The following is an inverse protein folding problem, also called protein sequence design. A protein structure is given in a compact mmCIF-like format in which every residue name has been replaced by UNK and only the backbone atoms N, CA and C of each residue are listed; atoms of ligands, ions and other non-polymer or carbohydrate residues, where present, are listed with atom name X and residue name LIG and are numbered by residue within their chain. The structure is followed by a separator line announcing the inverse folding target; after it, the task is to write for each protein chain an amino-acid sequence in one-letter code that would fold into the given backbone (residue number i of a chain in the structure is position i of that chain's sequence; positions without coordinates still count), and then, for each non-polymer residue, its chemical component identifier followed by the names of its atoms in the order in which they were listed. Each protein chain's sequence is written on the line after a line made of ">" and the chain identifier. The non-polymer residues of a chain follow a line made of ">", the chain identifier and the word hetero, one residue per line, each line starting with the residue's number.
data_IF_149953299251
#
_entry.id   IF_149953299251
#
_cell.length_a   1.000
_cell.length_b   1.000
_cell.length_c   1.000
_cell.angle_alpha   90.00
_cell.angle_beta   90.00
_cell.angle_gamma   90.00
#
_symmetry.space_group_name_H-M   'P 1'
#
loop_
_entity.id
_entity.type
_entity.pdbx_description
1 polymer ?
#
# COMPACT_ATOMS: atom_id res chain seq x y z
N UNK A 1 6.88 3.13 -1.73
CA UNK A 1 6.74 1.89 -2.03
C UNK A 1 6.37 1.62 -2.98
N UNK A 2 7.20 1.40 -3.97
CA UNK A 2 6.74 1.43 -5.64
C UNK A 2 6.01 0.13 -5.62
N UNK A 3 6.33 -0.69 -5.90
CA UNK A 3 6.05 -2.00 -5.74
C UNK A 3 6.28 -3.36 -5.01
N UNK A 4 4.63 -3.40 -4.35
CA UNK A 4 4.46 -4.93 -3.45
C UNK A 4 4.48 -6.30 -3.86
N UNK A 5 5.13 -6.94 -3.73
CA UNK A 5 5.18 -8.45 -3.98
C UNK A 5 4.33 -8.93 -3.12
N UNK A 6 3.49 -10.20 -3.70
CA UNK A 6 2.14 -11.12 -2.75
C UNK A 6 2.84 -12.06 -3.29
N UNK A 7 2.71 -12.64 -2.02
CA UNK A 7 3.22 -14.01 -1.69
C UNK A 7 2.42 -14.84 -0.82
N UNK A 8 1.87 -16.28 -1.89
CA UNK A 8 1.24 -17.08 -0.72
C UNK A 8 1.52 -17.92 0.81
N UNK A 9 0.95 -17.10 1.69
CA UNK A 9 1.45 -18.04 2.72
C UNK A 9 1.83 -19.36 3.31
N UNK A 10 1.18 -20.25 2.14
CA UNK A 10 1.23 -21.98 2.44
C UNK A 10 2.28 -22.04 1.48
N UNK A 11 3.42 -21.29 0.79
CA UNK A 11 4.33 -21.44 -0.07
C UNK A 11 5.96 -20.58 0.62
N UNK A 12 6.22 -21.07 1.69
CA UNK A 12 7.62 -20.90 2.67
C UNK A 12 8.76 -20.74 2.02
N UNK A 13 8.90 -21.53 0.84
CA UNK A 13 10.15 -21.97 -0.37
C UNK A 13 9.96 -20.45 -1.34
N UNK A 14 9.04 -19.92 -1.34
CA UNK A 14 8.95 -18.56 -2.21
C UNK A 14 9.22 -17.40 -1.19
N UNK A 15 9.04 -17.29 0.20
CA UNK A 15 9.43 -16.48 1.26
C UNK A 15 10.83 -15.54 0.88
N UNK A 16 12.24 -16.57 0.87
CA UNK A 16 13.39 -16.16 1.08
C UNK A 16 13.62 -14.87 -0.63
N UNK A 17 12.93 -16.11 -1.05
CA UNK A 17 12.98 -15.55 -2.60
C UNK A 17 12.18 -14.07 -3.07
N UNK A 18 10.84 -14.13 -2.63
CA UNK A 18 10.63 -12.44 -2.31
C UNK A 18 11.47 -11.36 -1.53
N UNK A 19 11.86 -11.46 -0.13
CA UNK A 19 12.72 -11.19 0.34
C UNK A 19 13.96 -10.76 -0.37
N UNK A 20 14.29 -11.37 -0.91
CA UNK A 20 15.47 -10.78 -1.99
C UNK A 20 15.32 -10.49 -2.86
N UNK A 21 13.87 -9.96 -3.90
CA UNK A 21 13.54 -10.09 -4.87
C UNK A 21 13.79 -8.03 -4.89
N UNK A 22 13.43 -7.53 -5.97
CA UNK A 22 13.42 -5.80 -6.32
C UNK A 22 12.35 -4.98 -5.93
N UNK A 23 11.30 -5.97 -5.68
CA UNK A 23 10.51 -5.37 -4.58
C UNK A 23 10.48 -4.37 -3.66
N UNK A 24 10.15 -3.29 -3.45
CA UNK A 24 10.23 -2.49 -2.42
C UNK A 24 9.36 -2.64 -1.04
N UNK A 25 7.98 -3.83 -1.17
CA UNK A 25 7.91 -4.57 -0.29
C UNK A 25 7.03 -5.95 -0.84
N UNK A 26 7.01 -6.94 0.28
CA UNK A 26 6.56 -8.04 -0.09
C UNK A 26 5.17 -7.96 1.17
N UNK A 27 3.92 -8.71 0.45
CA UNK A 27 2.73 -8.98 1.21
C UNK A 27 2.44 -10.44 1.00
N UNK A 28 2.58 -10.69 2.43
CA UNK A 28 2.35 -12.30 2.67
C UNK A 28 1.13 -12.52 2.78
N UNK A 29 0.40 -13.73 1.94
CA UNK A 29 -0.89 -13.49 1.97
C UNK A 29 -1.98 -14.90 2.65
N UNK A 30 -2.62 -14.61 3.72
CA UNK A 30 -3.15 -15.51 4.68
C UNK A 30 -4.71 -15.51 3.99
N UNK A 31 -4.58 -14.67 3.21
CA UNK A 31 -6.71 -15.07 2.87
C UNK A 31 -6.78 -15.78 1.33
N UNK A 32 -6.64 -15.17 0.36
CA UNK A 32 -7.43 -16.04 -0.81
C UNK A 32 -6.42 -17.06 -1.53
N UNK A 33 -5.07 -16.68 -1.14
CA UNK A 33 -4.09 -17.72 -1.68
C UNK A 33 -4.03 -18.87 -0.94
N UNK A 34 -4.65 -19.02 -0.15
CA UNK A 34 -4.71 -20.45 1.03
C UNK A 34 -5.63 -21.01 1.16
N UNK A 35 -6.12 -22.47 0.87
CA UNK A 35 -7.01 -22.83 0.96
C UNK A 35 -7.24 -23.44 2.50
N UNK A 36 -8.62 -23.25 3.16
CA UNK A 36 -9.37 -23.51 4.17
C UNK A 36 -8.29 -24.39 4.91
N UNK A 37 -8.08 -25.43 4.44
CA UNK A 37 -7.28 -26.94 5.56
C UNK A 37 -5.83 -26.30 5.70
N UNK A 38 -5.42 -25.23 4.69
CA UNK A 38 -3.68 -24.85 4.93
C UNK A 38 -3.78 -23.32 5.66
N UNK A 39 -4.84 -22.85 6.20
CA UNK A 39 -4.77 -21.33 6.54
C UNK A 39 -3.83 -21.60 8.26
N UNK A 40 -3.85 -22.79 8.87
CA UNK A 40 -3.24 -22.72 9.98
C UNK A 40 -1.31 -23.09 9.75
N UNK A 41 -1.31 -23.79 8.95
CA UNK A 41 -0.07 -23.92 8.65
C UNK A 41 1.02 -23.50 8.02
N UNK A 42 0.09 -22.37 6.98
CA UNK A 42 0.31 -21.35 6.71
C UNK A 42 0.87 -19.65 7.33
N UNK A 43 0.24 -19.60 8.37
CA UNK A 43 -0.12 -19.07 9.92
C UNK A 43 1.56 -19.33 10.70
N UNK A 44 1.58 -20.82 10.88
CA UNK A 44 3.26 -21.28 11.34
C UNK A 44 3.92 -20.68 10.69
N UNK A 45 3.92 -21.10 9.55
CA UNK A 45 5.57 -20.68 8.02
C UNK A 45 5.62 -19.07 8.24
N UNK A 46 3.90 -18.48 8.65
CA UNK A 46 4.20 -16.89 8.19
C UNK A 46 5.17 -16.72 9.78
N UNK A 47 4.84 -17.12 11.16
CA UNK A 47 5.19 -16.32 11.56
C UNK A 47 6.52 -16.82 12.14
N UNK A 48 7.04 -17.68 12.02
CA UNK A 48 8.27 -18.59 11.87
C UNK A 48 9.59 -17.49 10.85
N UNK A 49 8.92 -17.71 9.81
CA UNK A 49 9.41 -16.54 8.83
C UNK A 49 9.73 -14.98 9.41
N UNK A 50 8.80 -14.43 10.31
CA UNK A 50 9.05 -13.43 10.48
C UNK A 50 10.28 -13.16 11.47
N UNK A 51 10.49 -14.02 12.17
CA UNK A 51 11.23 -14.57 13.09
C UNK A 51 12.74 -14.95 12.91
N UNK A 52 12.92 -14.87 11.50
CA UNK A 52 14.17 -15.51 11.06
C UNK A 52 15.52 -14.30 10.57
N UNK A 53 16.76 -14.89 10.53
CA UNK A 53 17.61 -13.76 10.92
C UNK A 53 17.44 -13.39 9.45
N UNK A 54 16.73 -13.77 8.17
CA UNK A 54 17.21 -12.85 6.88
C UNK A 54 16.01 -12.08 7.47
N UNK A 55 14.70 -12.40 7.94
CA UNK A 55 14.18 -11.02 7.83
C UNK A 55 14.43 -9.78 8.74
N UNK A 56 15.16 -10.46 10.14
CA UNK A 56 15.79 -9.02 10.88
C UNK A 56 17.04 -8.27 10.44
N UNK A 57 17.64 -9.07 9.51
CA UNK A 57 18.92 -8.46 8.50
C UNK A 57 18.20 -7.75 7.53
N UNK A 58 16.80 -7.69 7.30
CA UNK A 58 16.44 -6.73 6.33
C UNK A 58 16.09 -5.52 5.90
N UNK A 59 15.96 -4.67 5.26
CA UNK A 59 15.55 -3.39 5.05
C UNK A 59 13.97 -3.39 4.54
N UNK A 60 13.63 -4.40 3.66
CA UNK A 60 12.61 -4.80 3.37
C UNK A 60 11.00 -4.68 3.88
N UNK A 61 10.16 -3.99 3.70
CA UNK A 61 8.82 -3.90 4.09
C UNK A 61 7.95 -4.79 4.34
N UNK A 62 7.60 -5.50 5.19
CA UNK A 62 6.90 -6.72 5.34
C UNK A 62 5.22 -6.42 6.03
N UNK A 63 4.60 -6.48 4.90
CA UNK A 63 3.56 -6.90 5.33
C UNK A 63 2.28 -8.12 5.44
N UNK A 64 1.43 -8.11 6.06
CA UNK A 64 0.57 -9.89 5.74
C UNK A 64 -0.91 -9.35 5.67
N UNK A 65 -1.56 -9.92 4.80
CA UNK A 65 -2.86 -10.09 4.12
C UNK A 65 -3.32 -11.04 5.14
N UNK A 66 -3.87 -10.71 6.30
CA UNK A 66 -4.63 -11.53 7.18
C UNK A 66 -6.41 -11.27 6.52
N UNK A 67 -7.00 -12.51 6.89
CA UNK A 67 -8.33 -13.50 6.37
C UNK A 67 -9.27 -12.06 7.33
N UNK A 68 -10.52 -12.03 6.54
CA UNK A 68 -11.07 -11.19 6.98
C UNK A 68 -11.75 -11.01 8.51
N UNK A 69 -12.15 -10.08 9.02
CA UNK A 69 -12.46 -9.96 10.48
C UNK A 69 -13.46 -10.89 10.66
N UNK A 70 -14.93 -11.05 9.61
CA UNK A 70 -15.80 -11.94 9.99
C UNK A 70 -15.58 -13.08 9.86
N UNK A 71 -14.32 -13.44 9.68
CA UNK A 71 -14.20 -14.60 9.58
C UNK A 71 -13.37 -15.66 10.77
N UNK A 72 -13.36 -16.85 11.21
CA UNK A 72 -12.85 -17.78 12.39
C UNK A 72 -11.35 -17.62 12.65
N UNK A 73 -10.35 -17.08 11.09
CA UNK A 73 -9.07 -17.49 11.00
C UNK A 73 -8.60 -15.64 11.47
N UNK A 74 -8.99 -14.62 11.79
CA UNK A 74 -8.69 -13.27 11.91
C UNK A 74 -8.27 -13.38 13.05
N UNK A 75 -8.41 -13.49 13.98
CA UNK A 75 -7.96 -13.12 15.43
C UNK A 75 -6.39 -14.08 15.40
N UNK A 76 -6.79 -15.31 15.26
CA UNK A 76 -5.30 -16.35 15.28
C UNK A 76 -4.42 -15.72 14.09
N UNK A 77 -4.53 -15.23 13.12
CA UNK A 77 -4.06 -14.58 12.05
C UNK A 77 -2.88 -13.40 12.84
N UNK A 78 -3.84 -12.40 12.95
CA UNK A 78 -3.17 -11.53 13.84
C UNK A 78 -2.08 -11.61 15.28
N UNK A 79 -2.38 -12.45 15.94
CA UNK A 79 -1.65 -12.96 17.16
C UNK A 79 -0.67 -13.69 16.47
N UNK A 80 -0.76 -14.69 15.92
CA UNK A 80 0.33 -15.29 14.75
C UNK A 80 1.70 -14.50 14.20
N UNK A 81 0.77 -13.38 13.59
CA UNK A 81 2.12 -12.51 13.01
C UNK A 81 2.57 -10.99 13.64
N UNK A 82 1.90 -11.18 14.70
CA UNK A 82 2.03 -9.74 15.33
C UNK A 82 3.51 -9.88 15.80
N UNK A 83 4.39 -8.79 15.02
CA UNK A 83 6.27 -8.85 15.12
C UNK A 83 6.75 -7.52 14.68
N UNK A 84 7.94 -7.71 15.64
CA UNK A 84 8.04 -6.11 15.68
C UNK A 84 9.03 -5.25 14.05
N UNK A 85 8.79 -6.59 13.16
CA UNK A 85 9.40 -6.95 11.70
C UNK A 85 8.05 -6.35 10.91
N UNK A 86 7.28 -6.62 11.29
CA UNK A 86 5.95 -6.61 10.40
C UNK A 86 5.40 -4.94 10.39
N UNK A 87 5.89 -4.41 9.56
CA UNK A 87 5.69 -2.80 9.33
C UNK A 87 3.88 -2.24 9.24
N UNK A 88 3.29 -3.43 8.65
CA UNK A 88 1.89 -3.13 8.35
C UNK A 88 0.97 -4.36 8.30
N UNK A 89 -0.42 -4.72 8.95
CA UNK A 89 -1.46 -5.80 8.21
C UNK A 89 -2.36 -4.83 7.24
N UNK A 90 -2.80 -5.97 6.34
CA UNK A 90 -3.30 -5.47 5.24
C UNK A 90 -4.86 -6.59 5.99
N UNK A 91 -5.56 -5.34 5.80
CA UNK A 91 -6.87 -5.92 6.03
C UNK A 91 -7.78 -5.73 4.92
N UNK A 92 -8.23 -7.70 4.28
CA UNK A 92 -9.16 -7.38 3.64
C UNK A 92 -10.60 -7.42 3.65
N UNK A 93 -11.56 -6.88 3.06
CA UNK A 93 -12.93 -6.75 2.82
C UNK A 93 -13.58 -5.69 3.97
N UNK A 94 -12.88 -4.32 4.39
CA UNK A 94 -12.86 -3.60 5.06
C UNK A 94 -14.40 -2.62 4.88
N UNK A 95 -15.50 -2.55 5.41
CA UNK A 95 -16.23 -2.08 5.09
C UNK A 95 -17.32 -1.24 5.72
N UNK A 96 -16.23 -0.86 6.54
CA UNK A 96 -16.66 0.63 7.99
C UNK A 96 -15.65 0.66 8.58
N UNK A 97 -15.50 2.14 9.58
CA UNK A 97 -14.70 2.71 10.35
C UNK A 97 -14.50 1.90 11.48
N UNK A 98 -16.02 0.78 11.64
CA UNK A 98 -16.05 0.14 12.78
C UNK A 98 -15.16 -1.27 13.26
N UNK A 99 -15.16 -1.83 11.06
CA UNK A 99 -13.68 -3.16 11.66
C UNK A 99 -12.80 -2.76 11.48
N UNK A 100 -12.54 -1.36 11.16
CA UNK A 100 -10.64 -0.59 12.15
C UNK A 100 -10.71 -1.00 13.45
N UNK A 101 -11.64 -0.57 14.09
CA UNK A 101 -11.45 -0.32 15.74
C UNK A 101 -11.25 -1.37 16.36
N UNK A 102 -12.44 -2.46 15.57
CA UNK A 102 -12.12 -3.77 15.96
C UNK A 102 -10.94 -4.66 15.23
N UNK A 103 -10.39 -4.34 14.58
CA UNK A 103 -9.13 -4.96 14.10
C UNK A 103 -7.71 -4.26 14.64
N UNK A 104 -8.52 -2.73 15.12
CA UNK A 104 -7.24 -1.98 15.96
C UNK A 104 -7.21 -2.83 17.14
N UNK A 105 -8.16 -3.21 17.78
CA UNK A 105 -8.43 -3.81 19.08
C UNK A 105 -7.57 -5.47 19.84
N UNK A 106 -7.98 -6.11 18.40
CA UNK A 106 -7.17 -7.29 18.30
C UNK A 106 -5.59 -7.02 18.06
N UNK A 107 -5.41 -6.00 17.55
CA UNK A 107 -3.42 -5.96 17.57
C UNK A 107 -3.28 -5.35 18.16
N UNK A 108 -3.79 -4.38 18.89
CA UNK A 108 -3.06 -3.80 20.25
C UNK A 108 -2.91 -5.16 21.57
N UNK A 109 -4.08 -6.04 21.43
CA UNK A 109 -3.75 -7.27 22.53
C UNK A 109 -2.51 -7.76 22.19
N UNK A 110 -2.41 -8.69 21.18
CA UNK A 110 -1.31 -9.31 20.40
C UNK A 110 -0.02 -8.57 20.16
N UNK A 111 -0.04 -7.55 20.19
CA UNK A 111 1.18 -6.48 20.57
C UNK A 111 1.81 -6.50 21.89
N UNK A 112 1.14 -6.12 23.10
CA UNK A 112 1.02 -6.15 23.92
C UNK A 112 1.45 -7.60 24.19
N UNK A 113 1.04 -8.24 24.32
CA UNK A 113 1.32 -10.33 24.29
C UNK A 113 2.68 -10.38 23.69
N UNK A 114 3.15 -9.59 22.70
CA UNK A 114 4.40 -10.22 21.81
C UNK A 114 5.29 -9.17 22.76
N UNK A 115 5.08 -8.18 23.49
CA UNK A 115 6.05 -6.82 23.81
C UNK A 115 6.44 -6.00 22.30
N UNK A 116 5.93 -5.70 21.79
CA UNK A 116 5.79 -4.88 20.87
C UNK A 116 5.78 -3.16 21.08
N UNK A 117 6.92 -2.49 21.39
CA UNK A 117 6.48 -1.40 21.39
C UNK A 117 6.21 -0.04 20.17
N UNK A 118 6.26 -0.63 19.02
CA UNK A 118 6.50 0.00 17.83
C UNK A 118 5.02 -0.54 16.96
N UNK A 119 4.02 0.39 17.16
CA UNK A 119 2.54 0.53 16.30
C UNK A 119 2.70 -0.59 15.33
N UNK A 120 1.77 -1.64 14.92
CA UNK A 120 1.86 -2.27 13.41
C UNK A 120 0.90 -1.28 12.83
N UNK A 121 0.95 -0.78 11.67
CA UNK A 121 0.05 -0.07 10.93
C UNK A 121 -0.90 -0.76 10.22
N UNK A 122 -2.08 -0.46 9.88
CA UNK A 122 -3.54 -0.88 8.63
C UNK A 122 -3.21 -0.32 7.74
N UNK A 123 -3.01 -1.19 6.51
CA UNK A 123 -3.63 -1.12 4.89
C UNK A 123 -4.66 -1.70 4.84
N UNK A 124 -5.93 -0.92 4.47
CA UNK A 124 -7.42 -1.50 4.55
C UNK A 124 -7.49 -1.74 3.06
N UNK A 125 -7.94 -2.99 2.70
CA UNK A 125 -8.18 -2.95 1.15
C UNK A 125 -9.86 -2.56 0.99
N UNK A 126 -10.04 -1.51 0.13
CA UNK A 126 -11.66 -1.17 -0.42
C UNK A 126 -11.96 -2.05 -1.72
N UNK A 127 -12.47 -3.02 -1.48
CA UNK A 127 -13.34 -4.22 -2.67
C UNK A 127 -14.28 -4.61 -2.09
N UNK A 128 -15.10 -3.58 -1.66
CA UNK A 128 -16.49 -3.91 -1.93
C UNK A 128 -17.30 -2.55 -2.57
N UNK A 129 -18.74 -2.49 -3.02
CA UNK A 129 -19.23 -1.17 -3.51
C UNK A 129 -19.76 -0.64 -1.51
N UNK A 130 -19.81 -0.83 -0.44
CA UNK A 130 -20.04 -0.39 0.77
C UNK A 130 -18.77 0.04 1.25
N UNK A 131 -17.41 -0.73 1.01
CA UNK A 131 -16.08 -0.43 1.56
C UNK A 131 -15.79 0.90 0.52
N UNK A 132 -16.13 1.31 -0.61
CA UNK A 132 -15.97 2.60 -1.47
C UNK A 132 -16.66 3.20 -1.33
N UNK A 133 -18.35 3.05 -0.80
CA UNK A 133 -18.97 4.15 -0.40
C UNK A 133 -18.43 5.03 1.28
N UNK A 134 -18.13 4.17 2.06
CA UNK A 134 -17.40 4.42 2.99
C UNK A 134 -15.89 4.47 3.45
N UNK A 135 -14.94 4.72 2.14
CA UNK A 135 -13.75 4.75 2.20
C UNK A 135 -13.52 5.92 2.81
N UNK A 136 -14.01 7.63 2.97
CA UNK A 136 -13.56 8.78 3.81
C UNK A 136 -13.51 7.99 5.39
N UNK A 137 -14.73 7.53 5.88
CA UNK A 137 -14.62 6.99 7.17
C UNK A 137 -13.48 5.92 7.55
N UNK A 138 -13.47 4.79 6.49
CA UNK A 138 -12.44 3.83 6.95
C UNK A 138 -11.06 4.67 7.05
N UNK A 139 -10.78 5.21 6.22
CA UNK A 139 -9.29 6.27 5.83
C UNK A 139 -8.87 6.74 7.62
N UNK A 140 -10.14 7.05 7.61
CA UNK A 140 -9.85 8.08 8.83
C UNK A 140 -10.41 7.82 10.52
N UNK A 141 -10.83 6.49 10.44
CA UNK A 141 -11.15 5.79 11.26
C UNK A 141 -10.35 5.62 12.63
N UNK A 142 -9.50 5.16 12.46
CA UNK A 142 -7.63 5.08 13.34
C UNK A 142 -6.21 6.13 12.71
N UNK A 143 -5.61 6.75 13.67
CA UNK A 143 -4.35 6.75 13.08
C UNK A 143 -3.24 5.46 12.73
N UNK A 144 -3.88 4.48 12.71
CA UNK A 144 -2.93 3.06 12.74
C UNK A 144 -3.03 2.68 11.41
N UNK A 145 -4.13 3.90 10.93
CA UNK A 145 -4.47 3.16 8.93
C UNK A 145 -3.66 4.48 8.35
N UNK A 146 -2.65 3.50 7.66
CA UNK A 146 -1.53 4.25 6.98
C UNK A 146 -2.05 4.56 5.28
N UNK A 147 -2.64 3.37 5.06
CA UNK A 147 -3.23 3.76 3.22
C UNK A 147 -4.90 3.05 3.14
N UNK A 148 -5.07 2.94 2.32
CA UNK A 148 -6.23 2.21 1.38
C UNK A 148 -5.19 1.68 0.52
N UNK A 149 -6.13 0.40 0.10
CA UNK A 149 -5.35 -0.19 -0.90
C UNK A 149 -6.88 -0.83 -1.82
N UNK A 150 -6.59 -0.36 -3.43
CA UNK A 150 -7.57 -1.54 -3.65
C UNK A 150 -7.82 -2.67 -4.64
N UNK A 151 -8.89 -3.09 -4.42
CA UNK A 151 -9.13 -4.93 -4.67
C UNK A 151 -10.27 -4.81 -5.56
N UNK A 152 -9.63 -5.24 -7.35
CA UNK A 152 -10.23 -4.18 -8.30
C UNK A 152 -11.27 -5.75 -8.67
N UNK A 153 -10.70 -6.96 -8.51
CA UNK A 153 -11.54 -8.36 -8.57
C UNK A 153 -12.61 -8.19 -8.06
N UNK A 154 -13.13 -8.43 -6.65
CA UNK A 154 -13.73 -7.91 -5.50
C UNK A 154 -14.81 -7.15 -5.95
N UNK A 155 -14.06 -6.49 -6.11
CA UNK A 155 -15.03 -5.24 -6.37
C UNK A 155 -16.45 -5.12 -7.68
N UNK A 156 -15.41 -5.78 -8.41
CA UNK A 156 -15.95 -5.28 -10.16
C UNK A 156 -16.67 -6.89 -10.35
N UNK A 157 -16.17 -7.61 -10.31
CA UNK A 157 -16.85 -9.10 -10.65
C UNK A 157 -18.03 -9.15 -10.26
N UNK A 158 -18.26 -9.63 -8.91
CA UNK A 158 -19.90 -9.22 -8.66
C UNK A 158 -20.94 -8.43 -8.85
N UNK A 159 -20.56 -7.41 -9.42
CA UNK A 159 -21.38 -6.34 -9.99
C UNK A 159 -21.36 -6.79 -11.88
N UNK A 160 -20.64 -7.25 -12.09
CA UNK A 160 -20.16 -7.62 -13.61
C UNK A 160 -19.70 -6.47 -14.56
N UNK A 161 -18.55 -5.81 -13.50
CA UNK A 161 -18.11 -4.75 -14.30
C UNK A 161 -17.07 -4.62 -15.02
N UNK A 162 -16.81 -4.48 -16.44
CA UNK A 162 -15.63 -4.70 -17.35
C UNK A 162 -14.42 -4.62 -16.35
N UNK A 163 -13.30 -5.38 -15.64
CA UNK A 163 -12.15 -4.48 -14.63
C UNK A 163 -11.42 -4.08 -16.19
N UNK A 164 -11.10 -4.52 -17.01
CA UNK A 164 -10.14 -3.88 -18.23
C UNK A 164 -10.60 -2.35 -18.98
N UNK A 165 -11.76 -2.19 -18.18
CA UNK A 165 -12.57 -0.98 -19.08
C UNK A 165 -11.54 0.29 -18.15
N UNK A 166 -11.23 1.09 -18.47
CA UNK A 166 -10.15 2.32 -18.25
C UNK A 166 -11.21 3.36 -17.14
N UNK A 167 -12.38 3.53 -17.63
CA UNK A 167 -13.04 4.62 -17.41
C UNK A 167 -13.41 3.90 -15.99
N UNK A 168 -13.82 2.75 -15.88
CA UNK A 168 -14.55 2.42 -14.32
C UNK A 168 -13.34 2.09 -13.62
N UNK A 169 -12.32 1.67 -13.97
CA UNK A 169 -11.15 1.61 -13.22
C UNK A 169 -10.57 2.90 -12.61
N UNK A 170 -10.57 4.23 -13.68
CA UNK A 170 -10.54 5.58 -13.35
C UNK A 170 -11.31 6.21 -12.51
N UNK A 171 -12.45 5.67 -12.33
CA UNK A 171 -13.47 6.07 -11.18
C UNK A 171 -13.11 5.89 -9.77
N UNK A 172 -13.12 4.52 -9.97
CA UNK A 172 -12.81 3.89 -8.51
C UNK A 172 -11.45 4.36 -8.35
N UNK A 173 -10.84 4.51 -8.82
CA UNK A 173 -9.39 5.47 -8.40
C UNK A 173 -9.13 6.66 -8.01
N UNK A 174 -9.60 7.31 -8.57
CA UNK A 174 -10.10 8.43 -8.15
C UNK A 174 -10.81 8.98 -6.72
N UNK A 175 -11.69 8.28 -6.98
CA UNK A 175 -12.50 8.06 -5.43
C UNK A 175 -11.75 7.61 -4.23
N UNK A 176 -11.39 6.78 -4.44
CA UNK A 176 -10.38 6.46 -3.00
C UNK A 176 -9.14 6.79 -2.49
N UNK A 177 -8.44 7.71 -3.89
CA UNK A 177 -7.35 8.53 -3.46
C UNK A 177 -7.51 9.97 -3.31
N UNK A 178 -8.85 10.64 -3.76
CA UNK A 178 -10.03 11.24 -2.64
C UNK A 178 -10.09 11.13 -1.25
N UNK A 179 -10.85 9.83 -1.09
CA UNK A 179 -10.82 9.63 0.61
C UNK A 179 -9.75 9.04 1.41
N UNK A 180 -8.66 8.58 0.87
CA UNK A 180 -7.23 8.73 1.31
C UNK A 180 -6.50 9.92 1.64
N UNK A 181 -6.74 11.07 0.13
CA UNK A 181 -6.36 12.18 0.45
C UNK A 181 -6.74 13.19 1.66
N UNK A 182 -7.94 12.93 1.87
CA UNK A 182 -8.82 13.88 2.75
C UNK A 182 -8.48 13.26 4.18
N UNK A 183 -7.90 12.06 4.34
CA UNK A 183 -7.22 11.46 6.14
C UNK A 183 -5.87 11.78 5.86
N UNK A 184 -5.29 12.43 4.88
CA UNK A 184 -3.76 12.39 5.14
C UNK A 184 -2.91 11.28 4.72
N UNK A 185 -3.74 9.80 4.62
CA UNK A 185 -2.88 8.59 4.41
C UNK A 185 -2.72 8.18 3.16
N UNK A 186 -1.68 7.17 3.02
CA UNK A 186 -1.84 6.87 0.88
C UNK A 186 -2.86 6.54 0.22
N UNK A 187 -3.06 6.30 -0.94
CA UNK A 187 -3.43 5.15 -1.72
C UNK A 187 -2.50 3.97 -2.50
N UNK A 188 -3.09 2.80 -2.55
CA UNK A 188 -2.19 1.84 -2.94
C UNK A 188 -2.74 1.13 -4.22
N UNK A 189 -2.36 1.02 -5.21
CA UNK A 189 -2.97 0.18 -6.59
C UNK A 189 -3.05 -1.05 -6.44
N UNK A 190 -3.97 -1.61 -6.77
CA UNK A 190 -4.79 -2.76 -6.42
C UNK A 190 -3.66 -4.00 -7.73
N UNK A 191 -3.93 -5.23 -7.33
CA UNK A 191 -3.05 -6.34 -8.38
C UNK A 191 -3.68 -6.33 -9.86
N UNK A 192 -3.05 -6.57 -10.86
CA UNK A 192 -3.32 -6.49 -12.19
C UNK A 192 -3.43 -8.00 -12.82
N UNK A 193 -4.03 -8.78 -13.13
CA UNK A 193 -4.68 -10.08 -12.69
C UNK A 193 -3.66 -10.52 -14.06
N UNK A 194 -3.77 -10.34 -15.23
CA UNK A 194 -3.26 -10.66 -16.68
C UNK A 194 -1.49 -10.36 -16.51
N UNK A 195 -1.11 -11.27 -16.15
CA UNK A 195 0.58 -11.07 -15.94
C UNK A 195 1.22 -11.37 -17.02
N UNK A 196 0.39 -11.94 -18.42
CA UNK A 196 1.36 -11.56 -19.96
C UNK A 196 0.98 -10.40 -20.33
N UNK A 197 0.00 -9.87 -20.20
CA UNK A 197 -0.90 -8.40 -20.73
C UNK A 197 0.15 -7.18 -19.93
N UNK A 198 1.54 -7.05 -20.42
CA UNK A 198 2.73 -5.77 -19.68
C UNK A 198 2.14 -4.59 -20.16
N UNK A 199 1.38 -4.63 -21.48
CA UNK A 199 1.07 -3.23 -21.75
C UNK A 199 -0.45 -2.42 -20.71
N UNK A 200 -0.86 -3.75 -20.98
CA UNK A 200 -2.30 -3.27 -19.71
C UNK A 200 -1.48 -2.85 -18.11
N UNK A 201 -0.91 -3.94 -17.91
CA UNK A 201 0.00 -3.28 -16.43
C UNK A 201 0.31 -1.95 -16.35
N UNK A 202 1.47 -1.61 -17.44
CA UNK A 202 1.90 -0.61 -17.44
C UNK A 202 0.83 0.41 -17.74
N UNK A 203 0.16 0.64 -18.62
CA UNK A 203 -0.91 1.81 -18.17
C UNK A 203 -1.72 2.01 -17.40
N UNK A 204 -2.08 1.04 -16.50
CA UNK A 204 -2.62 0.89 -15.05
C UNK A 204 -1.99 1.17 -14.29
N UNK A 205 -0.70 0.82 -13.85
CA UNK A 205 0.68 1.86 -13.39
C UNK A 205 0.79 3.42 -13.52
N UNK A 206 0.55 3.47 -14.86
CA UNK A 206 0.97 5.20 -15.04
C UNK A 206 -0.17 5.84 -14.51
N UNK A 207 -1.23 5.30 -14.85
CA UNK A 207 -3.05 6.12 -14.35
C UNK A 207 -2.75 6.12 -12.97
N UNK A 208 -2.35 5.38 -11.80
CA UNK A 208 -1.89 4.97 -10.77
C UNK A 208 -1.23 6.39 -10.00
N UNK A 209 0.07 6.11 -10.93
CA UNK A 209 0.99 7.30 -10.48
C UNK A 209 0.08 8.96 -10.55
N UNK A 210 0.05 8.88 -12.35
CA UNK A 210 -0.79 10.26 -11.97
C UNK A 210 -1.61 10.40 -11.03
N UNK A 211 -2.71 9.86 -10.92
CA UNK A 211 -3.40 10.00 -9.69
C UNK A 211 -3.01 10.20 -8.19
N UNK A 212 -1.41 10.26 -8.29
CA UNK A 212 -1.23 10.38 -6.90
C UNK A 212 -1.37 9.22 -5.95
N UNK A 213 -1.02 7.68 -6.40
CA UNK A 213 -0.89 6.36 -6.06
C UNK A 213 0.65 6.68 -5.84
N UNK A 214 0.88 6.01 -4.33
CA UNK A 214 2.16 5.49 -3.81
C UNK A 214 2.85 4.19 -4.12
N UNK A 215 2.09 3.51 -4.92
CA UNK A 215 2.78 1.64 -5.81
C UNK A 215 1.36 1.03 -6.18
N UNK A 216 2.22 -0.07 -6.64
CA UNK A 216 1.40 -0.75 -7.42
C UNK A 216 1.39 -2.83 -7.02
N UNK A 217 0.77 -3.19 -6.35
CA UNK A 217 0.58 -4.40 -6.27
C UNK A 217 0.95 -5.25 -7.26
N UNK A 218 1.94 -6.36 -6.77
CA UNK A 218 2.53 -6.99 -7.81
C UNK A 218 2.08 -8.65 -7.32
N UNK A 219 1.47 -9.68 -8.56
CA UNK A 219 1.27 -11.04 -8.08
C UNK A 219 1.85 -11.96 -8.54
N UNK A 220 3.47 -11.18 -9.46
CA UNK A 220 4.35 -12.05 -9.77
C UNK A 220 5.43 -11.34 -10.23
N UNK A 221 7.00 -11.76 -9.95
CA UNK A 221 7.98 -11.44 -9.90
C UNK A 221 8.23 -10.45 -10.92
N UNK A 222 7.51 -10.63 -12.37
CA UNK A 222 7.90 -10.09 -13.58
C UNK A 222 7.13 -8.42 -13.50
N UNK A 223 6.61 -8.55 -12.84
CA UNK A 223 5.47 -7.36 -12.66
C UNK A 223 6.18 -6.18 -11.67
N UNK A 224 7.43 -6.61 -10.95
CA UNK A 224 8.32 -5.79 -10.12
C UNK A 224 9.11 -4.92 -10.80
N UNK A 225 9.97 -4.94 -11.42
CA UNK A 225 10.17 -4.28 -12.47
C UNK A 225 9.29 -3.10 -13.04
N UNK A 226 8.37 -3.26 -13.75
CA UNK A 226 7.32 -2.53 -14.67
C UNK A 226 7.10 -1.55 -13.31
N UNK A 227 6.71 -2.08 -12.47
CA UNK A 227 5.99 -1.11 -10.81
C UNK A 227 7.19 0.09 -11.02
N UNK A 228 8.67 -0.57 -10.83
CA UNK A 228 9.74 -0.10 -10.05
C UNK A 228 9.42 1.08 -11.14
N UNK A 229 9.73 0.92 -12.27
CA UNK A 229 10.07 1.62 -13.51
C UNK A 229 9.00 3.00 -14.17
N UNK A 230 7.31 2.69 -13.57
CA UNK A 230 6.49 3.33 -13.22
C UNK A 230 6.81 4.70 -12.18
N UNK A 231 6.79 4.02 -11.34
CA UNK A 231 6.72 5.07 -10.14
C UNK A 231 8.25 5.35 -9.82
N UNK A 232 8.92 5.11 -10.18
CA UNK A 232 9.94 5.99 -10.73
C UNK A 232 10.80 6.60 -12.01
N UNK A 233 10.59 8.15 -11.07
CA UNK A 233 10.94 8.85 -12.28
C UNK A 233 12.20 9.60 -11.82
N UNK A 234 13.33 9.71 -12.18
CA UNK A 234 14.11 10.54 -11.88
C UNK A 234 13.90 12.06 -12.88
N UNK A 235 13.28 12.35 -13.73
CA UNK A 235 12.30 13.63 -14.17
C UNK A 235 11.60 14.00 -13.32
N UNK A 236 10.91 13.84 -11.92
CA UNK A 236 9.98 13.97 -10.85
C UNK A 236 11.39 14.17 -9.93
N UNK A 237 12.15 13.50 -9.83
CA UNK A 237 13.17 14.03 -8.53
C UNK A 237 13.82 15.59 -9.31
N UNK A 238 13.95 15.61 -10.56
CA UNK A 238 15.03 16.58 -11.21
C UNK A 238 14.29 17.96 -10.68
N UNK A 239 12.82 17.65 -11.37
CA UNK A 239 11.52 18.88 -11.59
C UNK A 239 11.61 19.23 -9.87
N UNK A 240 11.09 18.34 -9.26
CA UNK A 240 11.01 18.82 -7.95
C UNK A 240 11.64 19.61 -6.99
N UNK A 241 13.56 19.42 -7.19
CA UNK A 241 14.70 19.60 -6.77
C UNK A 241 14.49 21.15 -7.23
N UNK A 242 14.26 21.27 -8.70
CA UNK A 242 14.13 23.06 -9.69
C UNK A 242 13.26 23.43 -9.06
N UNK A 243 12.06 22.85 -8.55
CA UNK A 243 10.55 23.95 -7.79
C UNK A 243 11.34 24.11 -6.42
N UNK A 244 12.10 23.56 -5.22
CA UNK A 244 12.30 23.91 -3.88
C UNK A 244 13.79 25.16 -4.33
N UNK A 245 14.43 25.22 -5.62
CA UNK A 245 15.45 26.35 -5.61
C UNK A 245 14.52 27.40 -5.83
N UNK A 246 13.62 27.25 -6.87
CA UNK A 246 12.98 28.94 -7.37
C UNK A 246 12.22 28.82 -6.72
N UNK A 247 12.08 27.66 -5.26
CA UNK A 247 10.36 28.79 -4.13
C UNK A 247 11.29 29.48 -3.37
N UNK A 248 12.80 29.02 -2.84
CA UNK A 248 13.59 29.50 -2.00
C UNK A 248 14.14 30.75 -2.72
N UNK A 249 14.26 30.85 -4.23
CA UNK A 249 14.45 32.52 -4.63
C UNK A 249 13.07 33.38 -4.55
N UNK A 250 12.12 32.97 -4.84
CA UNK A 250 10.86 33.17 -4.59
C UNK A 250 10.75 34.28 -3.41
N UNK A 251 10.72 33.08 -2.36
CA UNK A 251 10.64 33.44 -1.03
C UNK A 251 11.34 34.56 -0.55
N UNK A 252 13.22 34.51 -0.70
CA UNK A 252 13.51 35.58 -0.77
C UNK A 252 13.85 37.24 -1.21
N UNK A 253 12.33 36.48 -1.93
CA UNK A 253 11.80 38.30 -2.80
C UNK A 253 10.43 38.83 -1.77
N UNK A 254 9.85 37.92 -0.91
CA UNK A 254 8.56 38.57 -0.40
C UNK A 254 7.59 37.65 -1.34
N UNK A 255 7.65 36.57 -2.08
CA UNK A 255 6.82 35.96 -3.48
C UNK A 255 6.12 34.29 -2.57
N UNK A 256 4.23 34.28 -2.34
CA UNK A 256 3.97 33.22 -2.15
C UNK A 256 4.14 31.91 -3.86
N UNK A 257 3.91 32.59 -4.43
CA UNK A 257 3.58 31.97 -5.97
C UNK A 257 4.86 32.19 -7.16
N UNK A 258 5.29 31.46 -8.15
CA UNK A 258 6.24 31.98 -8.79
C UNK A 258 5.88 31.03 -9.89
N UNK A 259 6.88 31.86 -11.46
CA UNK A 259 6.72 30.40 -12.80
C UNK A 259 7.93 29.85 -12.62
N UNK A 260 7.53 28.46 -13.23
CA UNK A 260 8.71 27.89 -13.31
C UNK A 260 8.54 27.02 -14.61
N UNK A 261 9.16 27.14 -15.96
CA UNK A 261 9.19 26.37 -16.99
C UNK A 261 7.64 27.28 -17.23
N UNK A 262 6.84 28.20 -17.26
CA UNK A 262 5.77 28.65 -17.51
C UNK A 262 4.73 28.11 -17.20
N UNK A 263 4.69 27.27 -16.13
CA UNK A 263 3.76 27.13 -14.74
C UNK A 263 4.12 27.86 -13.58
N UNK A 264 2.79 28.22 -13.10
CA UNK A 264 2.17 29.02 -11.76
C UNK A 264 2.51 27.94 -10.70
N UNK A 265 3.52 27.99 -9.91
CA UNK A 265 3.68 26.95 -8.35
C UNK A 265 3.64 27.82 -7.23
N UNK A 266 3.07 26.85 -6.60
CA UNK A 266 2.26 27.69 -5.25
C UNK A 266 2.60 26.52 -4.29
N UNK A 267 1.95 27.35 -2.56
CA UNK A 267 2.61 26.23 -1.87
C UNK A 267 1.83 24.62 -1.96
N UNK A 268 0.89 24.46 -2.64
CA UNK A 268 0.27 22.67 -3.16
C UNK A 268 1.55 22.53 -3.75
N UNK A 269 2.22 23.09 -5.11
CA UNK A 269 3.46 22.61 -5.86
C UNK A 269 4.38 22.28 -4.77
N UNK A 270 5.01 23.39 -4.32
CA UNK A 270 6.02 23.15 -3.14
C UNK A 270 6.03 21.75 -2.65
N UNK A 271 4.75 21.44 -1.80
CA UNK A 271 4.66 20.66 -0.89
C UNK A 271 4.77 19.60 -1.57
N UNK A 272 4.35 19.14 -2.56
CA UNK A 272 4.33 17.74 -3.86
C UNK A 272 5.76 17.87 -4.23
N UNK A 273 6.38 18.94 -4.77
CA UNK A 273 7.91 18.65 -4.82
C UNK A 273 8.74 17.85 -3.26
N UNK A 274 8.84 18.97 -2.47
CA UNK A 274 9.11 18.06 -0.86
C UNK A 274 8.80 16.69 -0.92
N UNK A 275 7.44 16.50 -1.26
CA UNK A 275 7.33 14.97 -0.77
C UNK A 275 7.61 13.54 -1.89
N UNK A 276 8.02 14.52 -3.26
CA UNK A 276 9.14 13.43 -4.09
C UNK A 276 10.50 13.42 -3.89
N UNK A 277 10.72 14.48 -2.79
CA UNK A 277 12.39 14.41 -2.91
C UNK A 277 12.67 13.57 -1.39
N UNK A 278 11.47 13.56 -0.81
CA UNK A 278 11.67 12.59 0.95
C UNK A 278 11.37 11.28 0.73
N UNK A 279 10.51 10.99 -0.94
CA UNK A 279 9.94 9.56 -0.98
C UNK A 279 11.36 9.03 -1.87
N UNK A 280 12.34 9.94 -2.41
CA UNK A 280 13.69 8.88 -3.20
C UNK A 280 14.81 9.48 -2.20
N UNK A 281 14.73 10.02 -1.23
CA UNK A 281 15.67 9.42 0.22
C UNK A 281 15.48 8.61 0.57
N UNK A 282 14.48 7.98 0.55
CA UNK A 282 14.11 6.45 1.55
C UNK A 282 13.42 6.54 3.09
N UNK A 283 12.99 7.95 3.33
CA UNK A 283 12.50 9.11 4.43
C UNK A 283 11.28 8.57 4.60
N UNK A 284 10.33 7.97 3.84
CA UNK A 284 9.13 8.26 3.06
C UNK A 284 8.33 7.47 4.14
N UNK A 285 8.62 6.88 5.27
CA UNK A 285 8.04 5.96 6.46
C UNK A 285 8.25 6.44 7.55
N UNK A 286 8.74 7.67 8.15
CA UNK A 286 9.08 8.23 9.57
C UNK A 286 8.69 9.70 9.42
N UNK A 287 7.47 9.92 9.71
CA UNK A 287 6.38 10.71 10.26
C UNK A 287 6.46 11.25 11.75
N UNK A 288 6.99 12.04 11.37
CA UNK A 288 6.90 12.98 12.86
C UNK A 288 5.32 13.50 13.07
#
# INVERSE_FOLDING_TARGET
>A
MRSKLFVPGSRPELFGKALNSHADAISIDLEDSVVTERKADARSFVSLFLQSNEVLASSKIIIVRVNGLDTPHFAGDVESVAHARLAMLNLPKVESADDILAAVAVLERAEAQAGIDTPIRLLANVESPKGLRFANEIAAAHPRVAGLQLGFIDLFEPLGIDRYDKANVHAVMLAVRMAAGAAGVFAYDGAFPDVQDVGGFRAEAAMARRLGFLGKSCIHPRQIEFANDVFTQEWDVAYASRVLSAYEEAKARGAGAFLLDGRMIDAPGVRRAQAVLAASKGTALSGE
#
